data_IF_679921413034
#
_entry.id   IF_679921413034
#
_cell.length_a   1.000
_cell.length_b   1.000
_cell.length_c   1.000
_cell.angle_alpha   90.00
_cell.angle_beta   90.00
_cell.angle_gamma   90.00
#
_symmetry.space_group_name_H-M   'P 1'
#
loop_
_entity.id
_entity.type
_entity.pdbx_description
1 polymer ?
#
# COMPACT_ATOMS: atom_id res chain seq x y z
N UNK A 1 -25.36 7.22 13.40
CA UNK A 1 -24.62 8.41 14.56
C UNK A 1 -22.70 7.50 14.04
N UNK A 2 -22.07 7.95 13.28
CA UNK A 2 -20.89 8.24 12.91
C UNK A 2 -19.55 7.54 14.04
N UNK A 3 -18.82 6.58 14.64
CA UNK A 3 -18.49 6.25 15.62
C UNK A 3 -17.18 7.40 15.87
N UNK A 4 -16.51 7.75 16.40
CA UNK A 4 -15.23 8.84 16.72
C UNK A 4 -14.01 8.22 17.00
N UNK A 5 -14.08 6.91 16.77
CA UNK A 5 -13.31 6.18 17.30
C UNK A 5 -12.53 5.69 16.13
N UNK A 6 -12.89 6.35 14.87
CA UNK A 6 -12.29 5.98 12.97
C UNK A 6 -10.99 6.63 13.57
N UNK A 7 -10.67 7.61 13.54
CA UNK A 7 -9.41 8.78 13.97
C UNK A 7 -8.27 7.48 14.03
N UNK A 8 -8.36 7.25 15.32
CA UNK A 8 -6.69 6.51 15.86
C UNK A 8 -6.66 5.39 15.30
N UNK A 9 -7.74 4.47 14.80
CA UNK A 9 -7.58 3.29 13.82
C UNK A 9 -6.84 3.86 12.49
N UNK A 10 -7.34 5.02 12.05
CA UNK A 10 -6.31 5.10 10.76
C UNK A 10 -5.21 5.91 10.51
N UNK A 11 -5.02 6.56 11.99
CA UNK A 11 -3.61 6.61 12.58
C UNK A 11 -2.61 5.35 12.42
N UNK A 12 -3.15 4.34 13.48
CA UNK A 12 -2.23 3.28 13.40
C UNK A 12 -2.28 2.44 12.41
N UNK A 13 -3.29 2.47 11.26
CA UNK A 13 -3.06 1.87 9.86
C UNK A 13 -2.32 2.50 8.89
N UNK A 14 -2.11 4.23 9.20
CA UNK A 14 -1.03 4.81 8.48
C UNK A 14 0.40 4.98 9.40
N UNK A 15 0.73 4.75 10.56
CA UNK A 15 1.90 4.48 10.82
C UNK A 15 2.74 3.15 10.06
N UNK A 16 1.68 2.17 9.96
CA UNK A 16 1.68 0.75 9.85
C UNK A 16 2.22 0.89 8.51
N UNK A 17 1.84 1.66 7.14
CA UNK A 17 2.34 1.78 6.40
C UNK A 17 3.00 2.19 5.66
N UNK A 18 3.47 3.43 6.11
CA UNK A 18 4.60 4.04 6.36
C UNK A 18 5.74 3.15 6.80
N UNK A 19 5.50 2.48 7.96
CA UNK A 19 6.71 1.66 8.68
C UNK A 19 7.13 0.64 7.74
N UNK A 20 5.78 -0.17 6.95
CA UNK A 20 6.24 -1.15 5.86
C UNK A 20 7.00 -0.52 4.65
N UNK A 21 6.59 0.95 4.12
CA UNK A 21 7.25 0.98 3.04
C UNK A 21 8.54 1.69 3.40
N UNK A 22 8.64 2.17 4.97
CA UNK A 22 10.28 2.18 5.08
C UNK A 22 11.55 1.58 5.20
N UNK A 23 10.53 -0.09 5.97
CA UNK A 23 11.44 -1.54 5.75
C UNK A 23 11.48 -2.03 4.16
N UNK A 24 10.67 -1.75 3.46
CA UNK A 24 10.72 -1.62 2.08
C UNK A 24 12.47 -1.05 1.31
N UNK A 25 12.42 -0.18 1.71
CA UNK A 25 13.25 1.21 0.84
C UNK A 25 14.91 0.74 1.63
N UNK A 26 14.37 0.38 3.01
CA UNK A 26 15.75 -0.22 4.34
C UNK A 26 16.41 -1.49 3.03
N UNK A 27 15.52 -2.35 3.46
CA UNK A 27 15.43 -3.40 2.47
C UNK A 27 16.13 -3.88 0.99
N UNK A 28 15.87 -2.26 0.39
CA UNK A 28 16.20 -2.46 -1.50
C UNK A 28 17.41 -2.15 -1.29
N UNK A 29 17.84 -1.41 -0.26
CA UNK A 29 19.54 -0.79 -0.26
C UNK A 29 20.82 -2.05 0.15
N UNK A 30 20.18 -2.73 0.95
CA UNK A 30 21.02 -3.90 1.76
C UNK A 30 20.82 -4.98 1.17
N UNK A 31 19.96 -5.42 0.05
CA UNK A 31 19.86 -6.44 -0.54
C UNK A 31 19.58 -6.35 -2.41
N UNK A 32 20.59 -6.56 -3.17
CA UNK A 32 20.36 -6.76 -4.34
C UNK A 32 19.27 -7.47 -4.81
N UNK A 33 18.01 -6.55 -4.46
CA UNK A 33 16.61 -7.12 -5.15
C UNK A 33 16.94 -7.49 -6.70
N UNK A 34 16.96 -8.90 -6.98
CA UNK A 34 17.04 -9.65 -7.99
C UNK A 34 15.49 -8.73 -8.83
N UNK A 35 15.84 -8.05 -10.46
CA UNK A 35 15.21 -7.67 -11.13
C UNK A 35 13.46 -8.16 -11.06
N UNK A 36 13.56 -9.26 -11.00
CA UNK A 36 12.26 -9.91 -10.50
C UNK A 36 11.35 -9.97 -9.93
N UNK A 37 11.90 -9.35 -8.54
CA UNK A 37 11.40 -8.69 -7.93
C UNK A 37 11.45 -7.48 -7.14
N UNK A 38 12.00 -6.65 -7.91
CA UNK A 38 11.52 -5.62 -8.43
C UNK A 38 10.36 -4.68 -9.87
N UNK A 39 10.39 -5.83 -10.50
CA UNK A 39 9.21 -5.80 -11.33
C UNK A 39 8.16 -6.49 -10.80
N UNK A 40 8.56 -7.51 -9.98
CA UNK A 40 6.83 -8.08 -9.24
C UNK A 40 6.46 -6.76 -8.45
N UNK A 41 7.49 -6.08 -7.23
CA UNK A 41 6.46 -5.09 -6.74
C UNK A 41 5.69 -4.01 -7.56
N UNK A 42 6.82 -3.75 -8.67
CA UNK A 42 6.42 -2.47 -9.50
C UNK A 42 5.03 -3.12 -10.08
N UNK A 43 4.84 -4.18 -11.16
CA UNK A 43 3.68 -4.54 -11.48
C UNK A 43 2.54 -4.96 -10.63
N UNK A 44 2.57 -5.16 -9.43
CA UNK A 44 1.76 -5.26 -7.86
C UNK A 44 1.46 -3.70 -7.83
N UNK A 45 2.04 -2.66 -7.54
CA UNK A 45 1.63 -1.55 -7.36
C UNK A 45 0.88 -1.04 -8.82
N UNK A 46 1.11 -0.98 -9.60
CA UNK A 46 0.79 -0.81 -11.16
C UNK A 46 -0.76 -1.52 -11.69
N UNK A 47 -0.45 -2.45 -11.23
CA UNK A 47 -2.09 -3.75 -10.85
C UNK A 47 -3.15 -2.90 -10.09
N UNK A 48 -2.57 -2.77 -9.01
CA UNK A 48 -3.56 -2.69 -7.83
C UNK A 48 -3.85 -1.04 -8.47
N UNK A 49 -3.10 0.29 -8.55
CA UNK A 49 -3.45 1.28 -9.61
C UNK A 49 -4.31 1.19 -10.67
N UNK A 50 -4.28 -0.14 -11.17
CA UNK A 50 -5.40 0.29 -12.43
C UNK A 50 -6.89 -0.36 -12.40
N UNK A 51 -6.75 -1.66 -11.03
CA UNK A 51 -7.88 -2.56 -10.66
C UNK A 51 -8.44 -0.59 -9.72
N UNK A 52 -7.79 -0.12 -8.82
CA UNK A 52 -8.24 1.39 -8.15
C UNK A 52 -9.11 1.97 -9.31
N UNK A 53 -8.68 2.13 -10.33
CA UNK A 53 -9.17 2.71 -10.99
C UNK A 53 -10.35 2.76 -11.78
N UNK A 54 -9.92 1.18 -12.58
CA UNK A 54 -11.22 0.20 -12.81
C UNK A 54 -12.18 -0.08 -11.84
N UNK A 55 -12.20 -0.40 -10.82
CA UNK A 55 -13.68 -0.62 -9.58
C UNK A 55 -13.85 0.24 -8.83
N UNK A 56 -12.92 1.63 -8.87
CA UNK A 56 -13.09 2.64 -7.59
C UNK A 56 -14.51 3.51 -7.47
N UNK A 57 -15.12 3.44 -8.92
CA UNK A 57 -16.12 3.63 -9.23
C UNK A 57 -17.50 2.51 -8.44
N UNK A 58 -17.28 1.85 -7.53
CA UNK A 58 -18.48 0.42 -6.72
C UNK A 58 -19.27 2.25 -6.02
N UNK A 59 -19.81 3.19 -6.63
CA UNK A 59 -21.16 3.22 -5.51
C UNK A 59 -21.63 2.56 -5.49
N UNK A 60 -21.71 2.14 -3.80
CA UNK A 60 -22.66 1.80 -2.72
C UNK A 60 -23.80 2.00 -3.29
N UNK A 61 -24.78 1.07 -4.05
CA UNK A 61 -25.82 0.98 -3.97
C UNK A 61 -26.74 0.07 -3.21
#
# INVERSE_FOLDING_TARGET
MMKNNSKRKTLILFSIGLFVIASSQLLSQFTEITDMMKGSLMGFAIGLLLTSLMFGNFKTA
#
